data_IF_406537095809
#
_entry.id   IF_406537095809
#
_cell.length_a   1.000
_cell.length_b   1.000
_cell.length_c   1.000
_cell.angle_alpha   90.00
_cell.angle_beta   90.00
_cell.angle_gamma   90.00
#
_symmetry.space_group_name_H-M   'P 1'
#
loop_
_entity.id
_entity.type
_entity.pdbx_description
1 polymer ?
#
# COMPACT_ATOMS: atom_id res chain seq x y z
N UNK A 1 49.85 -11.48 14.13
CA UNK A 1 49.42 -12.99 13.96
C UNK A 1 48.06 -13.29 12.82
N UNK A 2 48.27 -14.33 12.15
CA UNK A 2 48.12 -15.25 11.02
C UNK A 2 46.96 -15.47 11.45
N UNK A 3 45.90 -15.85 10.91
CA UNK A 3 44.81 -17.30 10.95
C UNK A 3 43.79 -17.09 10.08
N UNK A 4 44.21 -17.43 8.80
CA UNK A 4 43.94 -18.84 7.89
C UNK A 4 42.37 -18.81 7.29
N UNK A 5 41.85 -18.93 6.00
CA UNK A 5 41.07 -19.46 5.25
C UNK A 5 40.77 -20.95 5.76
N UNK A 6 39.64 -20.82 5.41
CA UNK A 6 38.48 -22.55 4.82
C UNK A 6 37.55 -21.85 4.29
N UNK A 7 37.95 -22.23 2.92
CA UNK A 7 36.74 -22.75 1.58
C UNK A 7 36.20 -23.98 2.10
N UNK A 8 35.03 -24.08 1.80
CA UNK A 8 34.39 -25.53 1.73
C UNK A 8 33.41 -25.25 0.90
N UNK A 9 33.50 -25.90 -0.41
CA UNK A 9 33.18 -26.77 -1.28
C UNK A 9 31.99 -27.50 -1.12
N UNK A 10 30.87 -28.18 -1.63
CA UNK A 10 30.37 -29.47 -1.86
C UNK A 10 29.39 -28.93 -2.95
N UNK A 11 29.18 -29.19 -4.24
CA UNK A 11 28.90 -30.23 -5.03
C UNK A 11 27.54 -31.01 -5.12
N UNK A 12 26.70 -30.31 -6.03
CA UNK A 12 26.37 -31.35 -7.21
C UNK A 12 25.19 -32.26 -6.95
N UNK A 13 23.96 -32.16 -7.48
CA UNK A 13 23.30 -33.41 -7.06
C UNK A 13 22.21 -33.04 -8.24
N UNK A 14 22.50 -33.95 -9.74
CA UNK A 14 21.31 -33.61 -10.54
C UNK A 14 20.61 -34.58 -10.43
N UNK A 15 19.17 -34.96 -10.40
CA UNK A 15 18.31 -35.75 -10.93
C UNK A 15 17.53 -35.24 -11.45
N UNK A 16 17.12 -35.89 -12.80
CA UNK A 16 16.14 -35.87 -13.83
C UNK A 16 15.39 -37.38 -13.73
N UNK A 17 14.24 -36.71 -13.46
CA UNK A 17 13.29 -38.57 -14.17
C UNK A 17 11.71 -37.59 -14.32
N UNK A 18 11.86 -38.36 -16.44
CA UNK A 18 11.23 -37.98 -17.29
C UNK A 18 10.13 -38.99 -16.72
N UNK A 19 9.16 -38.92 -16.82
CA UNK A 19 8.03 -40.58 -16.93
C UNK A 19 6.57 -40.00 -17.86
N UNK A 20 7.23 -40.62 -19.34
CA UNK A 20 6.04 -40.48 -20.26
C UNK A 20 4.82 -41.59 -19.95
N UNK A 21 4.04 -41.77 -20.65
CA UNK A 21 2.58 -42.43 -21.29
C UNK A 21 1.43 -41.90 -21.36
N UNK A 22 0.66 -41.48 -22.78
CA UNK A 22 0.21 -41.87 -23.23
C UNK A 22 -1.30 -42.38 -23.02
N UNK A 23 -2.20 -42.04 -23.69
CA UNK A 23 -2.80 -42.00 -24.83
C UNK A 23 -4.51 -42.84 -24.09
N UNK A 24 -5.74 -42.60 -24.67
CA UNK A 24 -6.59 -43.05 -25.25
C UNK A 24 -7.99 -42.54 -26.20
N UNK A 25 -8.07 -42.22 -27.30
CA UNK A 25 -9.17 -41.47 -27.82
C UNK A 25 -10.17 -42.61 -27.61
N UNK A 26 -11.55 -41.24 -27.54
CA UNK A 26 -12.60 -42.04 -27.32
C UNK A 26 -13.87 -41.34 -28.67
N UNK A 27 -14.01 -41.84 -29.69
CA UNK A 27 -15.14 -41.30 -30.62
C UNK A 27 -16.45 -41.31 -30.29
N UNK A 28 -17.33 -40.61 -30.82
CA UNK A 28 -18.91 -41.01 -31.20
C UNK A 28 -19.76 -39.76 -31.07
N UNK A 29 -19.62 -38.73 -32.24
CA UNK A 29 -20.87 -39.34 -33.48
C UNK A 29 -22.41 -38.57 -32.60
N UNK A 30 -22.39 -38.14 -33.35
CA UNK A 30 -23.80 -36.91 -34.12
C UNK A 30 -25.01 -37.36 -33.59
N UNK A 31 -25.88 -36.42 -33.35
CA UNK A 31 -26.90 -36.59 -34.44
C UNK A 31 -27.77 -35.01 -33.82
N UNK A 32 -28.20 -34.50 -34.77
CA UNK A 32 -29.13 -32.92 -34.94
C UNK A 32 -30.74 -33.46 -35.22
N UNK A 33 -31.43 -32.84 -34.49
CA UNK A 33 -32.69 -32.81 -34.91
C UNK A 33 -33.24 -31.35 -34.52
N UNK A 34 -33.92 -30.40 -36.20
CA UNK A 34 -34.40 -29.17 -35.82
C UNK A 34 -35.78 -28.82 -35.41
N UNK A 35 -36.19 -27.75 -35.95
CA UNK A 35 -37.44 -27.04 -35.67
C UNK A 35 -38.34 -27.24 -34.69
N UNK A 36 -39.02 -26.04 -34.25
CA UNK A 36 -39.87 -25.24 -34.93
C UNK A 36 -41.12 -24.05 -34.09
N UNK A 37 -40.58 -23.35 -34.79
CA UNK A 37 -42.18 -22.33 -34.35
C UNK A 37 -43.42 -22.44 -34.11
N UNK A 38 -44.11 -21.45 -32.69
CA UNK A 38 -45.54 -21.00 -32.66
C UNK A 38 -45.42 -19.62 -31.98
N UNK A 39 -45.40 -18.54 -32.53
CA UNK A 39 -46.29 -17.44 -31.67
C UNK A 39 -47.37 -17.60 -30.85
N UNK A 40 -47.44 -16.51 -29.79
CA UNK A 40 -49.15 -16.26 -29.97
C UNK A 40 -49.24 -15.16 -28.66
N UNK A 41 -49.45 -14.41 -29.10
CA UNK A 41 -49.78 -12.79 -27.74
C UNK A 41 -51.08 -12.70 -27.38
N UNK A 42 -50.78 -12.68 -26.23
CA UNK A 42 -52.37 -11.79 -25.43
C UNK A 42 -51.69 -11.30 -24.17
N UNK A 43 -52.24 -9.84 -23.99
CA UNK A 43 -52.71 -8.93 -23.39
C UNK A 43 -52.84 -9.35 -21.74
N UNK A 44 -52.15 -8.24 -21.10
CA UNK A 44 -53.03 -7.28 -19.52
C UNK A 44 -53.37 -8.07 -18.96
N UNK A 45 -52.68 -8.12 -17.59
CA UNK A 45 -54.04 -7.47 -16.37
C UNK A 45 -53.00 -6.77 -15.04
N UNK A 46 -52.88 -5.56 -15.01
CA UNK A 46 -51.89 -5.42 -13.21
C UNK A 46 -53.10 -5.54 -12.31
N UNK A 47 -52.19 -6.64 -11.38
CA UNK A 47 -52.42 -6.54 -9.98
C UNK A 47 -51.04 -6.34 -9.25
N UNK A 48 -51.76 -4.77 -8.56
CA UNK A 48 -50.63 -3.84 -7.90
C UNK A 48 -50.55 -5.44 -6.16
N UNK A 49 -49.87 -6.48 -6.35
CA UNK A 49 -49.15 -6.98 -5.22
C UNK A 49 -48.40 -6.18 -4.43
N UNK A 50 -48.72 -5.19 -3.12
CA UNK A 50 -47.98 -5.03 -1.95
C UNK A 50 -46.70 -5.66 -1.77
N UNK A 51 -45.54 -5.24 -1.80
CA UNK A 51 -44.07 -6.18 -1.42
C UNK A 51 -44.12 -5.52 -0.32
N UNK A 52 -44.36 -6.94 0.58
CA UNK A 52 -43.78 -6.57 1.65
C UNK A 52 -42.39 -6.47 1.92
N UNK A 53 -41.74 -5.80 1.92
CA UNK A 53 -40.54 -5.56 2.94
C UNK A 53 -39.96 -7.06 3.71
N UNK A 54 -39.97 -7.98 3.62
CA UNK A 54 -39.27 -9.02 4.14
C UNK A 54 -37.43 -8.15 4.77
N UNK A 55 -37.70 -7.51 5.39
CA UNK A 55 -36.28 -7.46 6.75
C UNK A 55 -35.95 -8.81 6.36
N UNK A 56 -34.77 -8.91 5.68
CA UNK A 56 -33.97 -10.22 5.72
C UNK A 56 -33.04 -10.09 6.89
N UNK A 57 -33.59 -10.10 8.19
CA UNK A 57 -33.01 -10.88 8.92
C UNK A 57 -31.68 -11.69 8.73
N UNK A 58 -30.83 -11.73 8.02
CA UNK A 58 -29.79 -12.34 7.37
C UNK A 58 -29.62 -12.76 9.53
N UNK A 59 -29.30 -13.68 9.95
CA UNK A 59 -28.84 -14.26 11.27
C UNK A 59 -27.07 -14.20 10.81
N UNK A 60 -26.22 -13.65 11.16
CA UNK A 60 -25.22 -13.65 10.93
C UNK A 60 -24.59 -15.00 11.62
N UNK A 61 -24.81 -15.58 11.00
CA UNK A 61 -23.87 -17.09 11.30
C UNK A 61 -22.56 -16.80 11.84
N UNK A 62 -22.32 -16.73 12.84
CA UNK A 62 -20.90 -16.51 13.10
C UNK A 62 -19.83 -15.98 12.09
N UNK A 63 -19.24 -15.35 11.78
CA UNK A 63 -17.88 -15.82 10.84
C UNK A 63 -16.96 -16.15 12.01
N UNK A 64 -16.24 -17.00 11.23
CA UNK A 64 -15.10 -17.00 12.75
C UNK A 64 -13.80 -17.66 11.35
N UNK A 65 -13.12 -17.88 11.60
CA UNK A 65 -11.48 -17.61 11.02
C UNK A 65 -10.55 -16.46 11.21
N UNK A 66 -9.86 -16.72 10.29
CA UNK A 66 -8.36 -15.80 10.37
C UNK A 66 -8.28 -14.65 9.06
N UNK A 67 -7.88 -13.15 9.14
CA UNK A 67 -7.62 -12.83 8.41
C UNK A 67 -6.25 -12.09 8.35
N UNK A 68 -5.46 -12.22 7.87
CA UNK A 68 -4.05 -11.34 7.43
C UNK A 68 -3.74 -9.98 6.71
N UNK A 69 -3.22 -9.12 7.43
CA UNK A 69 -2.93 -7.96 6.54
C UNK A 69 -1.16 -7.60 6.49
N UNK A 70 -0.66 -7.22 5.59
CA UNK A 70 0.85 -6.97 5.11
C UNK A 70 0.79 -5.39 4.28
N UNK A 71 1.46 -4.50 5.12
CA UNK A 71 1.68 -3.56 4.22
C UNK A 71 2.24 -2.07 4.83
N UNK A 72 1.61 -0.85 4.18
CA UNK A 72 1.84 0.12 4.46
C UNK A 72 2.25 0.35 6.22
N UNK A 73 2.95 1.30 6.40
CA UNK A 73 3.61 1.74 7.91
C UNK A 73 2.66 3.13 7.87
N UNK A 74 2.23 3.78 7.03
CA UNK A 74 1.59 5.00 7.03
C UNK A 74 -0.12 4.50 7.49
N UNK A 75 -0.67 3.30 7.16
CA UNK A 75 -1.46 2.49 7.26
C UNK A 75 -1.93 2.29 8.68
N UNK A 76 -1.11 2.42 9.82
CA UNK A 76 -0.94 1.38 11.24
C UNK A 76 -1.70 2.21 11.99
N UNK A 77 -2.18 3.26 12.13
CA UNK A 77 -3.34 3.55 12.78
C UNK A 77 -4.27 3.00 12.02
N UNK A 78 -4.21 2.99 11.27
CA UNK A 78 -6.20 3.23 10.21
C UNK A 78 -6.67 1.73 10.32
N UNK A 79 -5.83 0.66 9.66
CA UNK A 79 -5.22 -0.46 9.87
C UNK A 79 -5.59 -1.41 11.01
N UNK A 80 -5.41 -1.11 12.06
CA UNK A 80 -5.31 -1.32 13.29
C UNK A 80 -6.66 -1.23 13.92
N UNK A 81 -7.19 0.36 14.11
CA UNK A 81 -8.51 0.54 14.64
C UNK A 81 -9.16 -0.35 13.48
N UNK A 82 -9.23 -0.05 12.09
CA UNK A 82 -10.89 -1.40 11.48
C UNK A 82 -10.13 -2.69 12.25
N UNK A 83 -9.15 -3.12 12.03
CA UNK A 83 -9.48 -4.38 12.69
C UNK A 83 -9.79 -5.23 14.11
N UNK A 84 -9.74 -3.61 14.77
CA UNK A 84 -9.74 -3.87 16.46
C UNK A 84 -11.97 -3.99 16.25
N UNK A 85 -12.45 -2.97 15.58
CA UNK A 85 -13.33 -3.08 15.49
C UNK A 85 -14.39 -4.08 14.66
N UNK A 86 -13.13 -4.62 13.74
CA UNK A 86 -14.30 -6.04 13.01
C UNK A 86 -14.18 -6.95 14.47
N UNK A 87 -12.82 -7.52 15.17
CA UNK A 87 -12.76 -8.12 15.31
C UNK A 87 -14.07 -7.80 17.18
N UNK A 88 -14.46 -6.60 17.23
CA UNK A 88 -15.57 -6.92 18.45
C UNK A 88 -17.05 -6.81 17.96
N UNK A 89 -17.01 -6.96 15.99
CA UNK A 89 -17.94 -7.23 15.97
C UNK A 89 -18.33 -8.58 15.27
N UNK A 90 -16.96 -9.47 15.30
CA UNK A 90 -17.15 -10.78 14.35
C UNK A 90 -16.17 -11.39 15.81
N UNK A 91 -16.99 -11.52 17.31
CA UNK A 91 -15.13 -12.37 18.18
C UNK A 91 -14.39 -13.59 17.95
N UNK A 92 -15.29 -14.46 16.88
CA UNK A 92 -14.55 -15.69 16.56
C UNK A 92 -13.78 -15.71 15.39
N UNK A 93 -13.09 -14.33 14.81
CA UNK A 93 -12.25 -13.66 13.53
C UNK A 93 -11.81 -13.38 14.58
N UNK A 94 -10.07 -13.69 14.37
CA UNK A 94 -8.47 -13.16 14.26
C UNK A 94 -8.08 -12.02 13.20
N UNK A 95 -7.91 -10.95 13.63
CA UNK A 95 -7.01 -10.12 12.34
C UNK A 95 -5.57 -9.61 13.25
N UNK A 96 -4.65 -10.24 12.09
CA UNK A 96 -3.10 -9.98 12.14
C UNK A 96 -2.94 -8.93 11.01
N UNK A 97 -1.75 -8.06 11.57
CA UNK A 97 -1.23 -7.18 10.59
C UNK A 97 0.03 -6.69 10.61
N UNK A 98 0.95 -6.41 9.32
CA UNK A 98 2.41 -6.54 9.80
C UNK A 98 2.70 -5.26 9.26
N UNK A 99 3.35 -4.22 9.41
CA UNK A 99 3.75 -2.89 8.22
C UNK A 99 4.90 -2.89 8.08
N UNK A 100 5.07 -2.88 7.00
CA UNK A 100 6.61 -3.37 6.75
C UNK A 100 7.10 -2.27 4.76
N UNK A 101 5.82 -1.94 4.54
CA UNK A 101 5.86 -1.33 3.06
C UNK A 101 4.70 -1.38 2.61
N UNK A 102 3.86 -0.34 1.28
CA UNK A 102 2.91 -0.53 0.27
C UNK A 102 3.47 -2.09 -0.52
N UNK A 103 4.85 -1.75 -0.71
CA UNK A 103 5.36 -2.89 -1.71
C UNK A 103 5.54 -4.07 -1.25
N UNK A 104 5.73 -4.40 0.05
CA UNK A 104 5.47 -5.88 0.57
C UNK A 104 4.11 -6.07 0.61
N UNK A 105 3.47 -5.54 0.74
CA UNK A 105 1.84 -6.00 1.39
C UNK A 105 1.10 -6.00 -0.55
N UNK A 106 1.44 -5.22 -1.22
CA UNK A 106 1.16 -5.47 -2.37
C UNK A 106 1.68 -7.37 -3.34
N UNK A 107 3.03 -7.51 -2.76
CA UNK A 107 3.74 -8.51 -3.15
C UNK A 107 3.01 -9.95 -1.81
N UNK A 108 2.91 -9.79 -1.05
CA UNK A 108 2.16 -10.39 0.12
C UNK A 108 0.76 -10.92 -0.44
N UNK A 109 -0.08 -10.22 -0.91
CA UNK A 109 -1.51 -10.42 -1.82
C UNK A 109 -1.41 -11.01 -3.39
N UNK A 110 -0.23 -10.61 -3.83
CA UNK A 110 -0.18 -10.88 -5.23
C UNK A 110 0.48 -12.61 -5.23
N UNK A 111 1.36 -12.90 -4.06
CA UNK A 111 1.37 -14.10 -4.09
C UNK A 111 0.97 -14.65 -2.87
N UNK A 112 -0.55 -14.60 -2.49
CA UNK A 112 -1.70 -15.53 -1.55
C UNK A 112 -1.21 -15.68 -0.26
N UNK A 113 -0.05 -15.17 0.36
CA UNK A 113 0.94 -15.36 1.88
C UNK A 113 0.37 -14.08 2.46
N UNK A 114 -0.88 -13.08 2.08
CA UNK A 114 -1.23 -11.99 2.68
C UNK A 114 -3.34 -11.97 2.66
N UNK A 115 -3.96 -12.39 3.16
CA UNK A 115 -5.35 -11.90 2.77
C UNK A 115 -5.62 -10.38 2.16
N UNK A 116 -4.81 -9.38 3.11
CA UNK A 116 -5.46 -8.26 2.45
C UNK A 116 -3.73 -7.16 2.74
N UNK A 117 -3.65 -6.91 1.00
CA UNK A 117 -2.46 -5.64 1.40
C UNK A 117 -2.99 -3.70 1.28
N UNK A 118 -2.42 -3.92 2.64
CA UNK A 118 -2.60 -2.33 3.25
C UNK A 118 -1.47 -1.29 2.13
N UNK A 119 -2.14 -0.35 1.46
CA UNK A 119 -0.97 0.21 0.42
C UNK A 119 -1.41 1.48 0.63
N UNK A 120 -0.09 2.82 0.59
CA UNK A 120 -0.64 4.37 0.90
C UNK A 120 -0.20 5.12 -0.89
N UNK A 121 -0.49 4.14 -1.66
CA UNK A 121 -0.07 4.74 -3.04
C UNK A 121 -1.24 3.73 -4.07
N UNK A 122 -1.36 4.14 -5.41
CA UNK A 122 -2.18 3.57 -6.09
C UNK A 122 -1.38 2.23 -6.27
N UNK A 123 -1.86 0.96 -7.16
CA UNK A 123 -1.95 0.16 -7.94
C UNK A 123 -0.62 0.48 -8.70
N UNK A 124 0.30 -0.01 -9.65
CA UNK A 124 0.91 0.23 -10.66
C UNK A 124 0.15 -0.59 -11.67
N UNK A 125 0.15 -0.21 -12.97
CA UNK A 125 -0.55 -1.41 -13.73
C UNK A 125 0.44 -2.69 -14.22
N UNK A 126 1.09 -3.07 -14.06
CA UNK A 126 1.70 -4.53 -13.63
C UNK A 126 1.08 -5.42 -12.66
N UNK A 127 0.71 -4.45 -11.50
CA UNK A 127 0.28 -4.75 -9.94
C UNK A 127 -1.17 -5.32 -10.65
N UNK A 128 -1.78 -4.48 -10.95
CA UNK A 128 -3.10 -4.18 -11.45
C UNK A 128 -3.25 -5.72 -12.78
N UNK A 129 -2.81 -5.54 -13.37
CA UNK A 129 -2.43 -7.02 -14.40
C UNK A 129 -2.21 -8.21 -13.41
N UNK A 130 -1.49 -8.26 -12.42
CA UNK A 130 -1.55 -9.33 -11.83
C UNK A 130 -2.87 -10.09 -11.35
N UNK A 131 -3.60 -9.08 -11.00
CA UNK A 131 -5.56 -9.74 -10.86
C UNK A 131 -5.36 -9.23 -9.19
N UNK A 132 -4.76 -8.24 -8.72
CA UNK A 132 -4.79 -7.39 -7.79
C UNK A 132 -6.44 -6.33 -7.33
N UNK A 133 -6.94 -6.73 -6.64
CA UNK A 133 -8.27 -5.69 -6.77
C UNK A 133 -7.84 -4.61 -5.39
N UNK A 134 -8.00 -3.26 -5.98
CA UNK A 134 -8.06 -2.05 -5.11
C UNK A 134 -8.75 -1.62 -4.64
N UNK A 135 -9.32 -1.48 -3.64
CA UNK A 135 -10.34 -0.38 -2.75
C UNK A 135 -9.65 0.69 -2.06
N UNK A 136 -10.31 2.00 -2.30
CA UNK A 136 -9.88 3.15 -1.41
C UNK A 136 -10.62 3.05 -0.28
N UNK A 137 -10.33 2.93 0.65
CA UNK A 137 -11.07 3.14 1.75
C UNK A 137 -10.48 4.38 2.81
N UNK A 138 -9.47 4.86 2.46
CA UNK A 138 -9.44 6.75 2.74
C UNK A 138 -8.47 7.59 1.84
N UNK A 139 -8.82 9.06 1.97
CA UNK A 139 -7.90 9.91 1.68
C UNK A 139 -6.67 10.29 2.30
N UNK A 140 -5.26 10.15 2.37
CA UNK A 140 -4.58 11.10 3.22
C UNK A 140 -3.53 12.10 2.48
N UNK A 141 -3.44 12.72 3.50
CA UNK A 141 -2.32 14.30 3.02
C UNK A 141 -0.76 13.79 3.97
N UNK A 142 0.37 13.83 2.89
CA UNK A 142 1.53 13.83 3.30
C UNK A 142 2.08 15.01 3.70
N UNK A 143 2.56 15.25 4.52
CA UNK A 143 3.38 17.25 5.15
C UNK A 143 4.45 16.65 5.47
N UNK A 144 5.16 17.80 5.09
CA UNK A 144 6.59 17.93 5.18
C UNK A 144 6.95 18.32 6.50
N UNK A 145 8.12 17.28 7.49
CA UNK A 145 7.67 17.85 8.89
C UNK A 145 9.90 18.48 8.49
N UNK A 146 9.99 19.21 9.70
CA UNK A 146 11.53 19.59 10.18
C UNK A 146 11.57 19.29 11.48
N UNK A 147 12.92 19.44 12.03
CA UNK A 147 13.06 19.16 13.07
C UNK A 147 12.49 20.61 13.89
N UNK A 148 12.50 20.32 15.25
CA UNK A 148 11.50 21.28 16.31
C UNK A 148 12.37 22.79 16.31
N UNK A 149 13.26 22.46 16.10
CA UNK A 149 14.38 23.64 16.16
C UNK A 149 14.26 24.96 14.90
N UNK A 150 13.98 24.09 13.67
CA UNK A 150 13.97 24.73 12.50
C UNK A 150 12.63 25.98 12.60
N UNK A 151 13.32 27.02 12.30
CA UNK A 151 11.84 28.36 11.68
C UNK A 151 11.54 28.54 10.51
N UNK A 152 11.78 27.93 9.38
CA UNK A 152 11.35 27.72 8.10
C UNK A 152 10.02 27.12 8.74
N UNK A 153 8.99 28.53 8.60
CA UNK A 153 7.53 27.90 8.54
C UNK A 153 6.49 27.48 7.59
N UNK A 154 7.28 27.95 6.15
CA UNK A 154 6.60 27.11 4.69
C UNK A 154 7.63 27.26 4.08
N UNK A 155 7.57 26.15 2.81
CA UNK A 155 8.30 25.95 1.65
C UNK A 155 7.53 25.88 0.36
N UNK A 156 7.62 26.29 -0.76
CA UNK A 156 7.12 26.10 -1.70
C UNK A 156 7.21 25.15 -2.12
N UNK A 157 6.74 24.51 -3.28
CA UNK A 157 6.76 23.21 -4.35
C UNK A 157 8.21 23.32 -4.92
N UNK A 158 8.47 24.04 -5.12
CA UNK A 158 9.99 24.55 -6.14
C UNK A 158 11.02 23.93 -5.06
N UNK A 159 10.90 24.68 -3.35
CA UNK A 159 11.76 24.99 -3.20
C UNK A 159 12.10 23.26 -2.47
N UNK A 160 10.69 22.95 -1.83
CA UNK A 160 10.61 21.21 -1.77
C UNK A 160 11.50 20.27 -2.99
N UNK A 161 11.39 20.54 -3.92
CA UNK A 161 11.81 20.08 -5.20
C UNK A 161 13.55 20.25 -5.07
N UNK A 162 13.86 21.53 -5.19
CA UNK A 162 15.50 21.91 -5.37
C UNK A 162 16.57 21.55 -3.95
N UNK A 163 15.47 20.96 -2.76
CA UNK A 163 15.94 20.24 -1.65
C UNK A 163 16.20 18.85 -1.83
N UNK A 164 15.12 18.16 -2.58
CA UNK A 164 15.09 16.72 -2.69
C UNK A 164 15.66 16.47 -3.76
N UNK A 165 15.84 17.35 -4.94
CA UNK A 165 16.90 16.95 -5.99
C UNK A 165 18.67 17.10 -5.65
N UNK A 166 18.57 18.07 -4.25
CA UNK A 166 19.87 18.31 -3.60
C UNK A 166 20.66 19.47 -4.58
N UNK A 167 19.80 20.20 -5.23
CA UNK A 167 20.17 21.51 -5.49
C UNK A 167 20.38 22.62 -4.55
N UNK A 168 19.42 22.28 -3.45
CA UNK A 168 19.58 23.45 -2.33
C UNK A 168 20.00 22.96 -1.08
N UNK A 169 20.57 22.87 -0.20
CA UNK A 169 21.70 22.02 0.32
C UNK A 169 21.99 23.00 2.21
N UNK A 170 21.26 24.04 2.03
CA UNK A 170 21.64 24.69 3.12
C UNK A 170 20.32 25.79 3.29
N UNK A 171 19.50 25.39 4.57
CA UNK A 171 18.18 26.39 4.82
C UNK A 171 18.52 27.83 4.96
N UNK A 172 19.50 28.75 4.76
CA UNK A 172 19.87 29.81 4.66
C UNK A 172 18.87 30.11 2.82
N UNK A 173 19.29 29.65 2.02
CA UNK A 173 18.87 29.19 0.82
C UNK A 173 17.66 29.67 0.41
N UNK A 174 16.83 29.30 1.29
CA UNK A 174 14.98 29.14 1.74
C UNK A 174 14.81 29.98 2.83
N UNK A 175 15.31 30.61 3.55
CA UNK A 175 15.00 31.55 4.55
C UNK A 175 15.54 31.71 5.83
N UNK A 176 16.07 30.33 6.45
CA UNK A 176 16.46 29.66 7.75
C UNK A 176 17.83 30.27 7.81
N UNK A 177 18.43 28.85 9.24
CA UNK A 177 19.65 29.35 9.43
C UNK A 177 20.62 29.02 8.50
N UNK A 178 21.81 29.51 9.09
CA UNK A 178 23.08 28.87 8.06
C UNK A 178 23.46 27.43 8.80
N UNK A 179 22.74 26.76 8.43
CA UNK A 179 22.84 25.16 8.62
C UNK A 179 22.23 24.38 7.54
N UNK A 180 23.19 22.68 7.48
CA UNK A 180 22.97 22.24 6.21
C UNK A 180 21.73 21.72 6.57
N UNK A 181 21.23 21.07 5.22
CA UNK A 181 19.57 20.24 4.79
C UNK A 181 20.27 18.82 5.47
N UNK A 182 19.55 17.97 6.01
CA UNK A 182 19.73 16.50 6.14
C UNK A 182 18.27 16.13 5.93
N UNK A 183 18.49 15.80 4.43
CA UNK A 183 17.40 15.09 3.79
C UNK A 183 16.77 13.43 4.35
N UNK A 184 15.91 13.41 4.91
CA UNK A 184 15.34 12.21 5.57
C UNK A 184 14.28 11.43 4.43
N UNK A 185 14.38 10.33 4.07
CA UNK A 185 13.27 9.43 3.47
C UNK A 185 12.99 8.08 3.69
N UNK A 186 12.12 7.58 3.13
CA UNK A 186 11.94 6.21 3.25
C UNK A 186 12.59 5.22 2.14
N UNK A 187 12.95 3.91 2.67
CA UNK A 187 12.62 3.07 1.56
C UNK A 187 12.01 2.95 0.18
N UNK A 188 12.33 2.31 -0.76
CA UNK A 188 12.06 2.39 -1.97
C UNK A 188 10.52 1.55 -2.07
N UNK A 189 10.60 0.71 -1.22
CA UNK A 189 9.31 -0.33 -1.09
C UNK A 189 7.83 0.67 -0.94
N UNK A 190 8.38 2.01 -0.20
CA UNK A 190 7.36 2.61 0.68
C UNK A 190 6.30 3.72 -0.40
N UNK A 191 5.13 3.22 0.19
CA UNK A 191 4.11 3.39 -1.10
C UNK A 191 4.24 5.67 -0.51
N UNK A 192 4.09 6.07 0.65
CA UNK A 192 4.45 7.05 1.01
C UNK A 192 5.53 8.16 0.16
N UNK A 193 6.62 7.28 -0.11
CA UNK A 193 7.82 8.07 -0.71
C UNK A 193 7.03 7.74 -1.87
N UNK A 194 6.54 6.77 -3.10
CA UNK A 194 6.29 6.44 -4.13
C UNK A 194 5.20 7.98 -4.44
N UNK A 195 3.90 8.61 -3.68
CA UNK A 195 3.51 9.45 -3.42
C UNK A 195 4.10 11.02 -3.41
N UNK A 196 5.06 10.85 -2.40
CA UNK A 196 5.63 12.10 -2.26
C UNK A 196 6.46 12.70 -3.57
N UNK A 197 7.19 11.61 -3.78
CA UNK A 197 8.14 11.79 -5.21
C UNK A 197 7.47 12.44 -6.43
N UNK A 198 6.27 12.21 -6.53
CA UNK A 198 5.50 12.71 -7.42
C UNK A 198 4.85 13.55 -7.43
N UNK A 199 4.44 14.00 -6.22
CA UNK A 199 4.08 15.49 -5.72
C UNK A 199 4.88 16.32 -6.09
N UNK A 200 6.64 16.01 -5.70
CA UNK A 200 7.28 16.99 -6.16
C UNK A 200 8.01 16.66 -7.45
N UNK A 201 7.68 16.00 -8.20
CA UNK A 201 7.58 15.85 -9.82
C UNK A 201 9.10 14.87 -9.61
N UNK A 202 9.36 14.40 -8.51
CA UNK A 202 10.78 13.90 -8.61
C UNK A 202 11.23 12.40 -8.54
N UNK A 203 10.44 11.61 -9.14
CA UNK A 203 10.09 9.94 -9.38
C UNK A 203 11.49 9.64 -9.37
N UNK A 204 12.10 8.51 -8.32
CA UNK A 204 13.32 8.18 -8.33
C UNK A 204 14.29 8.79 -8.35
N UNK A 205 14.50 10.38 -8.30
CA UNK A 205 15.29 11.44 -8.10
C UNK A 205 16.23 12.24 -7.14
N UNK A 206 14.89 11.95 -5.64
CA UNK A 206 15.01 12.15 -4.65
C UNK A 206 16.48 11.75 -4.01
N UNK A 207 17.21 12.83 -3.48
CA UNK A 207 18.50 12.30 -2.67
C UNK A 207 18.54 12.48 -1.41
N UNK A 208 18.51 11.31 -0.69
CA UNK A 208 18.43 10.92 0.65
C UNK A 208 19.87 10.92 1.32
N UNK A 209 19.83 11.60 2.22
CA UNK A 209 20.96 11.16 3.40
C UNK A 209 20.61 10.30 4.50
N UNK A 210 19.39 9.34 4.33
CA UNK A 210 18.99 8.58 5.34
C UNK A 210 17.63 8.20 4.55
N UNK A 211 17.77 6.72 4.47
CA UNK A 211 16.25 5.94 3.91
C UNK A 211 15.87 5.03 5.10
N UNK A 212 14.89 4.97 5.25
CA UNK A 212 14.36 4.25 6.61
C UNK A 212 12.87 3.68 6.45
N UNK A 213 13.01 2.56 7.18
CA UNK A 213 11.96 1.15 6.64
C UNK A 213 10.71 1.99 7.53
N UNK A 214 10.30 2.89 8.03
CA UNK A 214 9.08 2.75 8.64
C UNK A 214 8.61 4.71 8.55
N UNK A 215 7.13 5.19 8.60
CA UNK A 215 6.67 6.16 8.90
C UNK A 215 7.18 6.75 10.44
N UNK A 216 6.84 5.87 11.35
CA UNK A 216 7.77 6.60 12.42
C UNK A 216 9.06 6.61 12.52
N UNK A 217 9.85 5.42 12.28
CA UNK A 217 11.70 6.25 11.89
C UNK A 217 11.59 7.15 11.49
N UNK A 218 10.93 7.74 10.18
CA UNK A 218 10.99 8.94 9.62
C UNK A 218 10.99 10.28 10.58
N UNK A 219 9.90 10.16 11.34
CA UNK A 219 9.45 11.21 12.33
C UNK A 219 10.89 11.26 13.31
N UNK A 220 10.79 10.20 14.12
CA UNK A 220 11.75 10.14 15.11
C UNK A 220 13.23 10.55 14.76
N UNK A 221 13.45 10.59 13.64
CA UNK A 221 14.59 10.39 13.09
C UNK A 221 14.82 12.12 12.95
N UNK A 222 13.82 12.69 12.11
CA UNK A 222 13.29 14.88 11.90
C UNK A 222 13.77 15.04 13.31
N UNK A 223 12.59 14.51 13.90
CA UNK A 223 12.80 15.22 15.43
C UNK A 223 14.31 15.17 16.41
N UNK A 224 14.55 14.14 15.57
CA UNK A 224 16.29 14.42 17.11
C UNK A 224 17.73 14.78 15.76
N UNK A 225 17.85 15.04 14.41
CA UNK A 225 18.67 15.29 13.69
C UNK A 225 18.53 17.26 13.35
N UNK A 226 19.28 18.05 13.93
CA UNK A 226 19.32 19.56 13.90
C UNK A 226 19.57 19.21 11.64
N UNK A 227 18.61 20.36 11.52
CA UNK A 227 18.66 20.55 9.89
C UNK A 227 17.93 19.68 9.21
N UNK A 228 16.97 18.57 9.72
CA UNK A 228 16.80 17.63 9.22
C UNK A 228 15.37 17.93 8.26
N UNK A 229 15.07 17.27 7.36
CA UNK A 229 13.61 17.29 6.46
C UNK A 229 13.35 16.35 6.08
N UNK A 230 12.16 15.96 6.49
CA UNK A 230 11.40 14.72 5.54
C UNK A 230 9.50 14.72 5.32
N UNK A 231 9.21 13.53 5.42
CA UNK A 231 7.95 13.67 4.95
C UNK A 231 7.14 11.96 5.63
N UNK A 232 6.01 12.56 5.97
CA UNK A 232 5.14 11.62 6.33
C UNK A 232 3.66 11.76 6.11
N UNK A 233 2.96 10.61 6.51
CA UNK A 233 1.32 10.58 6.45
C UNK A 233 0.76 11.55 7.67
N UNK A 234 -0.46 13.02 7.49
CA UNK A 234 -0.41 13.51 7.91
C UNK A 234 -0.84 12.97 9.60
N UNK A 235 -1.54 11.39 9.30
CA UNK A 235 -2.41 11.14 10.41
C UNK A 235 -1.14 10.42 11.11
N UNK A 236 -0.21 9.85 10.92
CA UNK A 236 1.05 9.68 11.99
C UNK A 236 1.98 10.87 12.61
N UNK A 237 1.77 11.71 12.39
CA UNK A 237 2.46 13.01 12.69
C UNK A 237 1.98 13.50 14.52
N UNK A 238 3.12 13.60 14.71
CA UNK A 238 2.60 14.68 16.63
C UNK A 238 3.48 15.40 16.84
N UNK A 239 3.72 16.03 17.86
CA UNK A 239 4.44 17.20 18.64
C UNK A 239 5.57 17.05 18.53
N UNK A 240 6.14 16.04 17.86
CA UNK A 240 7.47 15.83 18.09
C UNK A 240 8.55 16.66 16.91
N UNK A 241 7.91 16.93 16.03
CA UNK A 241 8.65 17.88 14.64
C UNK A 241 7.22 18.80 14.12
N UNK A 242 7.88 19.77 13.85
CA UNK A 242 7.34 21.26 13.13
C UNK A 242 6.90 20.87 11.71
N UNK A 243 5.65 21.12 11.41
CA UNK A 243 4.97 20.64 9.90
C UNK A 243 5.63 21.84 9.36
N UNK A 244 6.02 22.17 8.10
CA UNK A 244 7.03 23.28 7.29
C UNK A 244 5.96 23.37 6.17
N UNK A 245 4.85 22.29 5.79
CA UNK A 245 4.31 22.70 4.70
C UNK A 245 2.86 21.61 4.98
N UNK A 246 2.10 22.26 4.50
CA UNK A 246 0.43 21.19 4.66
C UNK A 246 -0.33 21.43 3.24
N UNK A 247 0.28 21.77 2.48
CA UNK A 247 -0.36 21.84 1.17
C UNK A 247 -0.08 21.25 -0.01
N UNK A 248 0.74 20.28 0.06
CA UNK A 248 0.91 19.31 -0.56
C UNK A 248 -0.80 18.48 -0.40
N UNK A 249 -1.58 18.65 -0.69
CA UNK A 249 -2.99 17.88 -1.14
C UNK A 249 -2.30 17.22 -2.20
N UNK A 250 -1.77 16.30 -2.34
CA UNK A 250 -2.41 15.02 -3.33
C UNK A 250 -3.35 15.25 -3.87
N UNK A 251 -3.61 15.30 -5.10
CA UNK A 251 -4.66 14.84 -5.59
C UNK A 251 -4.77 13.64 -5.57
N UNK A 252 -5.21 13.67 -4.64
CA UNK A 252 -5.35 11.81 -4.04
C UNK A 252 -3.99 10.71 -4.03
N UNK A 253 -3.80 11.24 -2.79
CA UNK A 253 -2.70 10.10 -2.24
C UNK A 253 -3.99 9.00 -1.17
N UNK A 254 -4.78 8.06 -2.19
CA UNK A 254 -5.34 7.25 -1.68
C UNK A 254 -5.11 6.12 -0.93
N UNK A 255 -5.53 6.03 0.45
CA UNK A 255 -5.07 4.93 0.82
C UNK A 255 -5.92 4.02 0.98
N UNK A 256 -5.15 2.23 0.07
CA UNK A 256 -5.58 1.17 -0.54
C UNK A 256 -5.72 0.25 0.54
N UNK A 257 -6.41 -0.35 0.45
CA UNK A 257 -6.57 -2.21 0.56
C UNK A 257 -6.83 -3.31 -0.67
N UNK A 258 -6.18 -4.06 -0.93
CA UNK A 258 -5.51 -4.62 -2.07
C UNK A 258 -5.58 -5.95 -1.92
#
# INVERSE_FOLDING_TARGET
MRVRHSKLLALIGAGILAVTALVACGNGDATANTASSAEASSAAESTVAASSEVASTETTAGLSGSISMVGSTSMEKLANALSEAFMEEYPDVTVTAEFVGSGAGIEAVTNGTADIGNSSRSLKDEEKAAGVAENIVAIDGIAVCVDPANEVADLTKEQLTNIYNGTVTNWKEVGGADEPIIVIGREAGSGTRGAFEELVDLKDACKYANELDSTGAVIAKVASTPGAIGYASLDALDDSVTVSYTHLRAHETDSYLV
#
